data_IF_868223237397
#
_entry.id   IF_868223237397
#
_cell.length_a   1.000
_cell.length_b   1.000
_cell.length_c   1.000
_cell.angle_alpha   90.00
_cell.angle_beta   90.00
_cell.angle_gamma   90.00
#
_symmetry.space_group_name_H-M   'P 1'
#
loop_
_entity.id
_entity.type
_entity.pdbx_description
1 polymer ?
#
# COMPACT_ATOMS: atom_id res chain seq x y z
N UNK A 1 0.00 -8.72 -5.87
CA UNK A 1 0.32 -8.75 -7.35
C UNK A 1 -1.28 -8.67 -8.03
N UNK A 2 -2.47 -7.92 -8.32
CA UNK A 2 -3.55 -7.37 -8.89
C UNK A 2 -3.10 -6.93 -9.82
N UNK A 3 -3.97 -7.52 -11.05
CA UNK A 3 -3.57 -7.09 -12.56
C UNK A 3 -4.82 -6.98 -13.23
N UNK A 4 -4.95 -6.29 -14.02
CA UNK A 4 -5.78 -5.28 -15.51
C UNK A 4 -6.70 -4.66 -15.08
N UNK A 5 -6.63 -3.37 -16.02
CA UNK A 5 -6.84 -2.07 -15.68
C UNK A 5 -8.31 -1.65 -16.06
N UNK A 6 -8.69 -0.45 -15.00
CA UNK A 6 -9.09 1.39 -15.45
C UNK A 6 -9.01 1.69 -15.13
N UNK A 7 -8.67 3.20 -16.04
CA UNK A 7 -7.77 4.20 -15.76
C UNK A 7 -8.53 5.23 -15.01
N UNK A 8 -7.90 5.85 -13.75
CA UNK A 8 -8.66 6.89 -13.37
C UNK A 8 -8.28 8.26 -14.50
N UNK A 9 -9.14 8.70 -15.09
CA UNK A 9 -9.47 9.74 -15.93
C UNK A 9 -8.74 10.62 -15.67
N UNK A 10 -7.90 11.26 -16.44
CA UNK A 10 -7.15 12.96 -16.08
C UNK A 10 -6.98 13.44 -14.95
N UNK A 11 -5.87 12.88 -14.10
CA UNK A 11 -5.38 14.14 -13.14
C UNK A 11 -3.81 14.40 -14.00
N UNK A 12 -3.32 15.07 -14.46
CA UNK A 12 -2.02 15.72 -15.23
C UNK A 12 -1.36 14.77 -13.95
N UNK A 13 -0.24 14.89 -15.22
CA UNK A 13 1.36 14.35 -14.51
C UNK A 13 1.65 12.84 -14.42
N UNK A 14 2.33 12.77 -15.61
CA UNK A 14 2.32 10.49 -15.98
C UNK A 14 2.56 10.27 -14.89
N UNK A 15 2.26 9.17 -14.17
CA UNK A 15 2.67 7.90 -13.52
C UNK A 15 1.53 6.86 -13.59
N UNK A 16 1.76 5.59 -13.68
CA UNK A 16 0.62 4.59 -13.45
C UNK A 16 0.37 4.07 -11.93
N UNK A 17 0.76 5.11 -10.88
CA UNK A 17 1.06 4.34 -9.72
C UNK A 17 0.31 5.13 -8.71
N UNK A 18 -0.94 4.74 -7.64
CA UNK A 18 -1.40 5.08 -7.48
C UNK A 18 -1.58 5.16 -5.51
N UNK A 19 -0.12 4.69 -5.28
CA UNK A 19 0.47 4.58 -3.82
C UNK A 19 0.27 6.45 -2.87
N UNK A 20 0.14 6.22 -1.96
CA UNK A 20 -0.36 7.47 -1.26
C UNK A 20 0.86 7.91 -0.60
N UNK A 21 1.91 7.32 -0.16
CA UNK A 21 3.30 7.44 0.21
C UNK A 21 2.68 8.47 1.59
N UNK A 22 2.52 7.27 2.58
CA UNK A 22 2.27 8.29 3.94
C UNK A 22 3.60 8.65 4.72
N UNK A 23 3.55 9.47 4.65
CA UNK A 23 4.66 10.35 6.35
C UNK A 23 4.74 9.66 7.41
N UNK A 24 3.88 8.45 7.79
CA UNK A 24 4.10 7.59 8.77
C UNK A 24 4.71 6.89 8.47
N UNK A 25 5.08 6.50 7.01
CA UNK A 25 6.11 5.76 6.64
C UNK A 25 7.49 5.87 6.12
N UNK A 26 7.23 7.24 5.45
CA UNK A 26 8.62 8.13 5.28
C UNK A 26 9.31 8.83 6.45
N UNK A 27 8.89 9.30 7.72
CA UNK A 27 9.55 9.70 8.80
C UNK A 27 10.53 8.76 9.10
N UNK A 28 9.71 7.43 9.47
CA UNK A 28 11.01 6.54 10.48
C UNK A 28 11.76 6.06 9.25
N UNK A 29 11.51 5.88 8.07
CA UNK A 29 12.30 5.57 7.34
C UNK A 29 13.75 6.67 6.88
N UNK A 30 13.74 7.91 7.14
CA UNK A 30 14.87 9.39 7.17
C UNK A 30 15.27 8.90 9.02
N UNK A 31 14.02 9.00 9.88
CA UNK A 31 15.43 8.92 11.41
C UNK A 31 16.28 7.44 10.45
N UNK A 32 15.63 6.88 10.37
CA UNK A 32 16.36 4.82 10.12
C UNK A 32 17.91 5.62 9.26
N UNK A 33 18.32 6.38 8.75
CA UNK A 33 19.37 7.05 8.17
C UNK A 33 19.31 6.68 6.20
N UNK A 34 18.05 6.86 5.91
CA UNK A 34 17.64 7.12 4.42
C UNK A 34 17.63 8.91 4.15
N UNK A 35 16.74 9.20 2.73
CA UNK A 35 17.16 10.62 2.45
C UNK A 35 15.90 10.60 1.30
N UNK A 36 14.87 9.92 2.00
CA UNK A 36 13.50 10.35 1.08
C UNK A 36 13.04 11.69 1.03
N UNK A 37 12.93 12.37 -0.04
CA UNK A 37 12.26 13.88 0.01
C UNK A 37 11.23 13.72 0.80
N UNK A 38 11.18 14.98 1.97
CA UNK A 38 10.21 15.03 2.49
C UNK A 38 8.52 15.78 2.25
N UNK A 39 8.71 16.35 0.79
CA UNK A 39 7.87 16.44 -0.17
C UNK A 39 7.17 16.09 -1.12
N UNK A 40 7.46 14.54 -0.58
CA UNK A 40 7.01 13.34 -1.74
C UNK A 40 5.75 12.81 -1.00
N UNK A 41 4.55 13.02 -2.32
CA UNK A 41 3.14 12.92 -2.03
C UNK A 41 2.88 12.29 -2.98
N UNK A 42 1.81 11.20 -2.47
CA UNK A 42 0.67 10.12 -3.42
C UNK A 42 -0.41 10.48 -3.65
N UNK A 43 -1.18 9.94 -3.95
CA UNK A 43 -2.63 10.10 -4.23
C UNK A 43 -3.25 9.84 -3.07
N UNK A 44 -4.07 11.28 -3.20
CA UNK A 44 -5.33 10.86 -1.60
C UNK A 44 -6.21 9.51 -1.81
N UNK A 45 -6.05 8.86 -0.56
CA UNK A 45 -6.54 7.47 -0.16
C UNK A 45 -8.33 7.76 -0.34
N UNK A 46 -8.19 8.98 0.02
CA UNK A 46 -9.88 9.48 0.36
C UNK A 46 -10.24 9.64 -0.97
N UNK A 47 -10.14 9.42 -2.09
CA UNK A 47 -10.44 9.59 -3.51
C UNK A 47 -10.47 8.01 -4.28
N UNK A 48 -9.75 7.08 -3.53
CA UNK A 48 -10.06 5.77 -4.24
C UNK A 48 -11.81 5.38 -4.14
N UNK A 49 -12.02 5.40 -3.34
CA UNK A 49 -14.00 5.01 -3.10
C UNK A 49 -14.66 6.03 -4.61
N UNK A 50 -14.73 7.43 -4.51
CA UNK A 50 -15.36 8.26 -5.39
C UNK A 50 -14.95 7.28 -6.77
N UNK A 51 -13.81 7.47 -6.66
CA UNK A 51 -12.68 6.86 -8.15
C UNK A 51 -13.72 5.57 -8.58
N UNK A 52 -13.74 4.87 -7.90
CA UNK A 52 -14.20 3.37 -8.00
C UNK A 52 -15.70 3.12 -8.27
N UNK A 53 -16.23 4.19 -8.00
CA UNK A 53 -17.88 4.61 -8.11
C UNK A 53 -18.09 5.02 -9.98
N UNK A 54 -17.16 5.63 -10.76
CA UNK A 54 -17.14 6.58 -11.77
C UNK A 54 -16.36 5.43 -12.88
N UNK A 55 -15.69 4.10 -12.41
CA UNK A 55 -15.73 3.28 -13.34
C UNK A 55 -14.49 2.32 -13.16
N UNK A 56 -13.76 2.92 -12.05
CA UNK A 56 -12.41 2.37 -11.77
C UNK A 56 -11.88 1.17 -10.88
N UNK A 57 -11.96 0.11 -11.75
CA UNK A 57 -12.13 -1.43 -10.77
C UNK A 57 -11.38 -1.65 -10.61
N UNK A 58 -10.05 -0.96 -10.49
CA UNK A 58 -8.69 -1.54 -10.02
C UNK A 58 -7.54 -0.26 -10.26
N UNK A 59 -6.91 -0.31 -8.62
CA UNK A 59 -5.72 0.84 -8.15
C UNK A 59 -4.33 -0.32 -8.22
N UNK A 60 -3.32 0.24 -8.47
CA UNK A 60 -1.91 -0.01 -8.22
C UNK A 60 -1.16 0.43 -7.40
N UNK A 61 -1.14 -0.28 -6.02
CA UNK A 61 -0.25 0.36 -4.66
C UNK A 61 1.47 -0.78 -4.76
N UNK A 62 2.36 0.21 -5.15
CA UNK A 62 3.42 -0.87 -5.17
C UNK A 62 4.18 0.24 -4.48
N UNK A 63 4.53 1.43 -4.51
CA UNK A 63 5.52 2.52 -3.32
C UNK A 63 5.14 1.98 -2.28
N UNK A 64 3.62 2.01 -1.80
CA UNK A 64 3.67 1.68 -0.44
C UNK A 64 4.17 0.89 0.15
N UNK A 65 3.97 -0.62 0.02
CA UNK A 65 4.48 -1.48 0.09
C UNK A 65 6.28 -1.41 0.39
N UNK A 66 6.70 -0.88 -0.35
CA UNK A 66 7.94 -0.73 -0.35
C UNK A 66 8.44 -0.38 0.80
N UNK A 67 7.37 1.01 1.11
CA UNK A 67 7.77 1.72 2.29
C UNK A 67 7.73 1.12 3.28
N UNK A 68 6.65 -0.14 3.31
CA UNK A 68 6.57 -0.31 4.57
C UNK A 68 7.58 -1.50 5.25
N UNK A 69 8.03 -2.28 4.12
CA UNK A 69 9.17 -3.33 3.99
C UNK A 69 10.40 -2.45 4.61
N UNK A 70 10.61 -1.49 3.65
CA UNK A 70 12.07 -0.67 4.36
C UNK A 70 12.27 -0.07 5.59
N UNK A 71 10.70 0.51 6.25
CA UNK A 71 10.60 0.91 7.31
C UNK A 71 11.00 -0.38 8.32
N UNK A 72 10.31 -1.49 8.40
CA UNK A 72 10.45 -2.16 9.20
C UNK A 72 11.42 -2.75 9.08
N UNK A 73 12.38 -3.34 8.05
CA UNK A 73 14.14 -3.76 7.87
C UNK A 73 14.98 -2.96 8.44
N UNK A 74 14.69 -1.09 8.25
CA UNK A 74 15.61 -0.44 8.80
C UNK A 74 15.24 -0.11 10.60
N UNK A 75 14.48 -0.40 10.80
CA UNK A 75 14.28 -0.16 12.38
C UNK A 75 14.88 -1.17 12.26
N UNK A 76 14.47 -2.71 12.17
CA UNK A 76 15.53 -3.69 13.08
C UNK A 76 16.68 -3.97 12.67
N UNK A 77 17.49 -3.37 11.36
CA UNK A 77 18.65 -3.41 11.73
C UNK A 77 19.26 -2.37 12.51
N UNK A 78 19.11 -1.32 12.92
CA UNK A 78 18.97 -0.17 13.70
C UNK A 78 18.72 -0.45 15.30
N UNK A 79 17.88 -0.90 15.26
CA UNK A 79 17.66 -1.01 16.61
C UNK A 79 18.24 -2.87 17.58
N UNK A 80 18.38 -3.60 16.48
CA UNK A 80 18.59 -5.32 16.95
C UNK A 80 20.39 -5.32 16.09
N UNK A 81 21.20 -4.93 16.11
CA UNK A 81 22.21 -4.44 15.47
C UNK A 81 22.86 -5.99 14.93
N UNK A 82 23.16 -6.84 16.67
CA UNK A 82 23.65 -8.34 16.62
C UNK A 82 22.48 -9.61 16.24
N UNK A 83 21.78 -9.40 15.55
CA UNK A 83 20.44 -10.15 15.04
C UNK A 83 21.04 -9.88 13.18
N UNK A 84 21.29 -11.00 12.61
CA UNK A 84 21.67 -11.21 11.38
C UNK A 84 20.61 -11.93 10.43
N UNK A 85 19.18 -12.76 11.60
CA UNK A 85 18.16 -13.38 11.43
C UNK A 85 17.17 -12.85 10.71
N UNK A 86 16.84 -12.71 9.08
CA UNK A 86 15.73 -11.90 8.40
C UNK A 86 13.92 -12.16 9.09
N UNK A 87 14.32 -13.60 9.67
CA UNK A 87 12.89 -14.24 9.66
C UNK A 87 12.34 -13.29 10.44
N UNK A 88 12.83 -12.99 11.50
CA UNK A 88 13.02 -11.66 12.94
C UNK A 88 11.65 -10.48 12.10
N UNK A 89 12.39 -9.79 11.28
CA UNK A 89 11.43 -8.64 11.08
C UNK A 89 10.67 -9.25 9.66
N UNK A 90 11.08 -10.34 9.07
CA UNK A 90 9.70 -11.00 8.39
C UNK A 90 8.77 -11.37 9.09
N UNK A 91 8.59 -11.48 10.14
CA UNK A 91 7.09 -11.46 11.04
C UNK A 91 6.66 -9.98 11.38
N UNK A 92 7.29 -9.53 11.38
CA UNK A 92 7.26 -7.81 11.83
C UNK A 92 6.31 -7.81 10.46
N UNK A 93 6.85 -7.61 9.06
CA UNK A 93 6.48 -7.26 7.84
C UNK A 93 5.16 -7.75 7.65
N UNK A 94 4.89 -8.93 7.71
CA UNK A 94 4.16 -9.91 7.26
C UNK A 94 2.64 -9.63 7.57
N UNK A 95 2.60 -9.02 9.15
CA UNK A 95 1.70 -7.93 9.60
C UNK A 95 1.59 -6.96 9.50
N UNK A 96 2.27 -6.32 9.42
CA UNK A 96 2.13 -4.76 9.09
C UNK A 96 2.36 -4.47 7.63
N UNK A 97 2.37 -4.97 6.75
CA UNK A 97 2.02 -5.64 5.44
C UNK A 97 0.53 -5.71 5.34
N UNK A 98 -0.40 -7.03 6.06
CA UNK A 98 -1.62 -7.36 6.39
C UNK A 98 -2.22 -6.40 6.64
N UNK A 99 -2.46 -5.54 7.79
CA UNK A 99 -2.81 -4.25 8.42
C UNK A 99 -2.90 -3.46 6.90
N UNK A 100 -1.50 -2.64 6.65
CA UNK A 100 -1.62 -2.12 5.13
C UNK A 100 -2.70 -2.61 4.10
N UNK A 101 -2.16 -3.61 3.74
CA UNK A 101 -3.63 -4.68 2.68
C UNK A 101 -4.99 -4.01 2.91
N UNK A 102 -5.35 -4.70 4.66
CA UNK A 102 -6.57 -4.54 4.77
C UNK A 102 -6.60 -3.03 5.50
N UNK A 103 -6.44 -1.61 5.43
CA UNK A 103 -6.26 -0.37 5.63
C UNK A 103 -6.79 -0.13 3.91
N UNK A 104 -6.24 -0.64 3.12
CA UNK A 104 -6.47 0.09 1.77
C UNK A 104 -7.44 -0.73 1.02
N UNK A 105 -8.04 -2.05 1.58
CA UNK A 105 -9.13 -2.63 1.15
C UNK A 105 -10.74 -1.83 1.25
N UNK A 106 -10.32 -1.07 2.81
CA UNK A 106 -11.62 -0.42 3.20
C UNK A 106 -11.64 0.47 2.43
N UNK A 107 -10.44 1.58 2.23
CA UNK A 107 -10.28 2.53 1.52
C UNK A 107 -10.87 2.47 0.14
N UNK A 108 -10.25 1.54 -0.79
CA UNK A 108 -11.21 0.90 -2.08
C UNK A 108 -12.39 0.26 -1.79
N UNK A 109 -13.29 0.09 -0.91
CA UNK A 109 -14.45 -0.33 -0.79
C UNK A 109 -14.79 -2.03 -1.14
N UNK A 110 -13.44 -2.45 -1.70
CA UNK A 110 -13.62 -4.00 -1.74
C UNK A 110 -13.69 -4.83 -0.17
N UNK A 111 -13.09 -4.22 0.91
CA UNK A 111 -13.94 -5.48 2.46
C UNK A 111 -14.74 -5.65 2.34
N UNK A 112 -15.29 -6.81 2.99
CA UNK A 112 -16.53 -7.09 3.20
C UNK A 112 -17.11 -7.95 1.55
N UNK A 113 -16.31 -7.67 0.51
CA UNK A 113 -17.33 -7.86 -0.80
C UNK A 113 -17.07 -9.41 -1.05
N UNK A 114 -16.63 -10.12 -0.53
CA UNK A 114 -16.13 -11.06 -1.22
C UNK A 114 -17.37 -12.59 -1.44
N UNK A 115 -18.06 -12.12 -0.22
CA UNK A 115 -19.20 -13.75 -0.82
C UNK A 115 -20.18 -12.90 -1.61
N UNK A 116 -20.43 -11.39 -1.48
CA UNK A 116 -21.49 -10.90 -2.59
C UNK A 116 -20.71 -11.64 -4.14
N UNK A 117 -18.86 -11.25 -4.22
CA UNK A 117 -18.48 -11.75 -5.34
C UNK A 117 -18.87 -12.92 -5.59
N UNK A 118 -18.60 -14.10 -5.09
CA UNK A 118 -18.69 -15.79 -4.68
C UNK A 118 -20.31 -16.18 -5.29
N UNK A 119 -21.01 -15.11 -4.75
CA UNK A 119 -22.74 -15.69 -5.31
C UNK A 119 -22.93 -15.40 -6.79
N UNK A 120 -22.32 -14.14 -6.82
CA UNK A 120 -22.28 -13.24 -9.03
C UNK A 120 -21.91 -14.48 -9.70
N UNK A 121 -20.98 -15.29 -9.18
CA UNK A 121 -19.88 -16.05 -9.83
C UNK A 121 -20.84 -17.51 -10.38
N UNK A 122 -21.90 -18.02 -9.33
CA UNK A 122 -22.24 -19.02 -9.31
C UNK A 122 -23.61 -18.94 -9.83
N UNK A 123 -24.21 -17.91 -9.58
CA UNK A 123 -25.57 -17.43 -10.53
C UNK A 123 -25.24 -17.66 -12.32
N UNK A 124 -24.38 -17.64 -12.88
CA UNK A 124 -23.79 -17.79 -13.99
C UNK A 124 -24.00 -19.40 -14.86
#
# INVERSE_FOLDING_TARGET
MIVTTAQLYKVAYGKHGSSSVPKSEVEPINASGEKLDPSARGVNKEEYLPAAKLGVTKVNLDTDGRLVWTRVHREFCRDHPEKFDFRDPGKIFVREYANFIAHKNEKLGSAGQLDAVRASVKAR
#
